data_IF_096493268041
#
_entry.id   IF_096493268041
#
_cell.length_a   1.000
_cell.length_b   1.000
_cell.length_c   1.000
_cell.angle_alpha   90.00
_cell.angle_beta   90.00
_cell.angle_gamma   90.00
#
_symmetry.space_group_name_H-M   'P 1'
#
loop_
_entity.id
_entity.type
_entity.pdbx_description
1 polymer ?
#
# COMPACT_ATOMS: atom_id res chain seq x y z
N UNK A 1 14.65 19.30 19.48
CA UNK A 1 13.93 18.61 17.96
C UNK A 1 15.14 18.04 17.36
N UNK A 2 15.26 16.45 17.45
CA UNK A 2 17.07 15.76 17.45
C UNK A 2 16.54 15.47 15.79
N UNK A 3 17.45 16.33 14.99
CA UNK A 3 17.40 15.93 13.53
C UNK A 3 17.85 13.97 13.12
N UNK A 4 17.43 13.10 12.71
CA UNK A 4 17.54 12.30 12.43
C UNK A 4 18.14 11.82 11.23
N UNK A 5 19.44 11.40 11.60
CA UNK A 5 20.56 11.18 10.55
C UNK A 5 20.14 9.48 9.41
N UNK A 6 20.87 9.93 8.71
CA UNK A 6 21.00 8.55 7.91
C UNK A 6 21.34 7.20 8.72
N UNK A 7 22.14 7.34 9.56
CA UNK A 7 22.72 6.18 10.51
C UNK A 7 21.47 5.97 11.39
N UNK A 8 20.58 6.30 11.64
CA UNK A 8 19.35 6.25 12.45
C UNK A 8 17.93 5.13 11.35
N UNK A 9 18.40 5.42 10.10
CA UNK A 9 17.35 4.47 9.18
C UNK A 9 18.09 3.33 9.17
N UNK A 10 19.17 2.95 9.50
CA UNK A 10 19.68 1.28 9.25
C UNK A 10 19.06 0.89 10.61
N UNK A 11 19.19 1.24 11.91
CA UNK A 11 18.72 1.02 13.20
C UNK A 11 16.92 1.14 13.58
N UNK A 12 16.52 1.88 12.55
CA UNK A 12 14.45 2.25 13.40
C UNK A 12 14.31 1.14 12.74
N UNK A 13 13.56 0.47 13.82
CA UNK A 13 12.63 -0.27 13.74
C UNK A 13 11.56 -0.75 12.60
N UNK A 14 11.17 -1.68 11.81
CA UNK A 14 10.61 -1.73 10.88
C UNK A 14 9.03 -1.12 10.91
N UNK A 15 8.91 -0.70 12.24
CA UNK A 15 7.77 0.06 12.51
C UNK A 15 7.24 1.55 11.80
N UNK A 16 8.74 2.01 11.54
CA UNK A 16 8.93 3.40 10.91
C UNK A 16 8.51 3.40 9.44
N UNK A 17 8.38 2.15 9.31
CA UNK A 17 7.66 1.86 7.68
C UNK A 17 6.31 1.47 7.50
N UNK A 18 5.51 2.46 8.49
CA UNK A 18 4.25 2.33 8.40
C UNK A 18 3.53 2.37 7.15
N UNK A 19 4.10 2.96 5.76
CA UNK A 19 3.42 3.04 4.19
C UNK A 19 3.56 1.49 3.87
N UNK A 20 4.87 1.16 4.29
CA UNK A 20 4.87 -0.33 3.41
C UNK A 20 3.87 -1.00 4.33
N UNK A 21 3.60 -1.31 5.40
CA UNK A 21 2.78 -2.33 6.46
C UNK A 21 1.05 -1.77 5.45
N UNK A 22 0.83 -0.38 5.17
CA UNK A 22 -0.59 -0.09 4.55
C UNK A 22 -0.14 -1.27 3.33
N UNK A 23 0.50 -0.97 2.58
CA UNK A 23 1.21 -1.89 1.08
C UNK A 23 0.40 -3.17 1.22
N UNK A 24 1.38 -3.44 2.21
CA UNK A 24 1.08 -4.98 2.64
C UNK A 24 -0.44 -5.57 2.88
N UNK A 25 -1.28 -4.56 3.89
CA UNK A 25 -2.54 -4.89 4.22
C UNK A 25 -2.82 -4.84 2.89
N UNK A 26 -2.60 -3.90 2.23
CA UNK A 26 -4.01 -3.69 1.36
C UNK A 26 -3.50 -5.09 0.14
N UNK A 27 -2.55 -5.62 -0.20
CA UNK A 27 -2.12 -6.64 -1.02
C UNK A 27 -2.73 -7.78 -0.60
N UNK A 28 -2.64 -7.67 1.10
CA UNK A 28 -3.80 -8.82 1.54
C UNK A 28 -4.82 -9.23 1.74
N UNK A 29 -5.67 -8.10 1.71
CA UNK A 29 -6.90 -7.96 1.78
C UNK A 29 -7.61 -7.36 2.62
N UNK A 30 -6.62 -7.05 3.68
CA UNK A 30 -6.92 -6.65 5.18
C UNK A 30 -7.35 -5.15 5.17
N UNK A 31 -8.45 -4.65 4.34
CA UNK A 31 -8.38 -3.36 4.26
C UNK A 31 -9.26 -2.63 5.68
N UNK A 32 -9.13 -3.08 6.39
CA UNK A 32 -9.88 -2.53 7.64
C UNK A 32 -8.79 -2.03 8.66
N UNK A 33 -7.43 -3.07 8.38
CA UNK A 33 -6.50 -2.57 9.23
C UNK A 33 -5.36 -1.90 8.22
N UNK A 34 -5.68 -2.14 7.21
CA UNK A 34 -5.14 -0.91 6.13
C UNK A 34 -5.48 0.77 6.39
N UNK A 35 -7.05 0.89 6.57
CA UNK A 35 -7.67 1.71 6.67
C UNK A 35 -7.46 2.34 8.21
N UNK A 36 -7.62 1.59 8.90
CA UNK A 36 -7.16 2.11 10.47
C UNK A 36 -5.51 2.97 10.45
N UNK A 37 -4.56 2.12 10.19
CA UNK A 37 -3.21 2.27 9.64
C UNK A 37 -3.18 3.92 9.09
N UNK A 38 -3.74 3.72 7.55
CA UNK A 38 -3.63 5.24 6.86
C UNK A 38 -4.21 6.18 7.45
N UNK A 39 -5.39 5.87 8.17
CA UNK A 39 -5.97 7.26 9.09
C UNK A 39 -4.93 7.59 9.92
N UNK A 40 -4.74 6.66 10.82
CA UNK A 40 -3.40 7.22 12.06
C UNK A 40 -2.00 8.13 11.23
N UNK A 41 -1.79 7.35 10.04
CA UNK A 41 -0.19 8.01 9.48
C UNK A 41 -0.65 9.22 8.67
N UNK A 42 -2.22 9.84 8.30
CA UNK A 42 -2.31 11.03 7.84
C UNK A 42 -2.39 11.64 8.94
N UNK A 43 -3.16 11.70 10.18
CA UNK A 43 -3.15 12.72 11.23
C UNK A 43 -1.62 12.73 12.12
N UNK A 44 -0.74 11.69 11.65
CA UNK A 44 0.92 11.69 11.77
C UNK A 44 0.79 13.05 10.92
N UNK A 45 0.82 12.89 9.75
CA UNK A 45 1.40 13.91 8.70
C UNK A 45 0.95 15.29 8.93
N UNK A 46 -0.31 15.21 9.39
CA UNK A 46 -1.25 16.49 9.71
C UNK A 46 -0.59 17.58 10.94
N UNK A 47 0.21 16.50 12.14
CA UNK A 47 0.72 17.67 13.45
C UNK A 47 2.29 18.00 12.42
N UNK A 48 2.44 17.11 11.79
CA UNK A 48 4.23 17.98 11.25
C UNK A 48 4.43 17.81 9.63
N UNK A 49 3.49 18.87 8.90
CA UNK A 49 3.46 18.88 7.73
C UNK A 49 4.67 19.06 6.86
N UNK A 50 6.00 19.25 7.55
CA UNK A 50 6.61 19.69 6.80
C UNK A 50 7.93 18.87 7.18
N UNK A 51 7.48 17.76 7.90
CA UNK A 51 8.56 16.48 8.12
C UNK A 51 8.81 15.94 6.97
N UNK A 52 10.18 15.52 6.95
CA UNK A 52 10.60 14.71 6.25
C UNK A 52 9.51 13.60 5.62
N UNK A 53 9.80 13.03 6.67
CA UNK A 53 8.65 11.43 6.64
C UNK A 53 7.47 12.06 6.47
N UNK A 54 6.24 12.86 6.79
CA UNK A 54 5.72 13.37 6.66
C UNK A 54 4.94 13.53 4.95
N UNK A 55 5.84 14.03 3.96
CA UNK A 55 6.44 14.02 2.26
C UNK A 55 6.57 12.43 2.17
N UNK A 56 7.17 11.99 2.77
CA UNK A 56 7.54 10.49 2.40
C UNK A 56 5.95 9.45 2.49
N UNK A 57 5.66 9.70 3.77
CA UNK A 57 3.86 8.48 3.84
C UNK A 57 3.28 9.41 3.01
N UNK A 58 3.13 10.49 2.84
CA UNK A 58 2.09 11.29 1.62
C UNK A 58 1.19 10.62 0.31
N UNK A 59 2.89 10.24 0.05
CA UNK A 59 2.89 9.48 -1.26
C UNK A 59 1.84 8.43 -1.24
N UNK A 60 1.75 7.34 -0.49
CA UNK A 60 0.93 6.47 0.18
C UNK A 60 -0.06 6.29 0.40
N UNK A 61 -0.09 7.75 1.38
CA UNK A 61 -1.53 7.78 2.20
C UNK A 61 -2.62 8.63 0.94
N UNK A 62 -2.05 9.72 0.51
CA UNK A 62 -3.16 10.62 -0.40
C UNK A 62 -3.63 9.35 -1.58
N UNK A 63 -2.94 9.05 -1.67
CA UNK A 63 -3.33 7.62 -3.37
C UNK A 63 -4.10 6.77 -2.29
N UNK A 64 -3.93 5.79 -1.34
CA UNK A 64 -4.52 5.11 -0.72
C UNK A 64 -5.84 5.55 -0.35
N UNK A 65 -5.97 6.33 0.51
CA UNK A 65 -6.81 7.06 1.66
C UNK A 65 -7.76 6.83 0.91
N UNK A 66 -8.40 7.68 -0.38
CA UNK A 66 -9.78 7.75 -1.03
C UNK A 66 -10.36 6.13 -1.63
N UNK A 67 -9.43 4.98 -1.66
CA UNK A 67 -9.57 3.87 -2.21
C UNK A 67 -9.77 3.43 -1.39
N UNK A 68 -9.65 3.58 -0.38
CA UNK A 68 -10.20 2.59 1.34
C UNK A 68 -11.39 3.29 1.67
N UNK A 69 -11.66 4.29 2.03
CA UNK A 69 -12.83 5.11 2.14
C UNK A 69 -14.27 4.63 1.62
N UNK A 70 -14.01 4.60 -0.42
CA UNK A 70 -14.51 3.98 -0.49
C UNK A 70 -15.04 2.52 -0.62
N UNK A 71 -13.87 1.74 -0.28
CA UNK A 71 -13.83 0.38 -0.31
C UNK A 71 -13.50 -0.07 -1.83
N UNK A 72 -13.00 0.62 -2.88
CA UNK A 72 -12.46 0.08 -3.81
C UNK A 72 -11.48 -0.40 -4.32
N UNK A 73 -12.27 -1.73 -4.27
CA UNK A 73 -10.99 -3.25 -4.28
C UNK A 73 -10.44 -3.23 -6.18
N UNK A 74 -11.13 -2.73 -7.36
CA UNK A 74 -11.15 -2.61 -8.35
C UNK A 74 -9.39 -1.77 -8.56
N UNK A 75 -10.04 -0.41 -7.71
CA UNK A 75 -8.72 0.69 -7.84
C UNK A 75 -7.79 0.44 -6.81
N UNK A 76 -7.88 -0.36 -5.68
CA UNK A 76 -6.31 -0.75 -4.64
C UNK A 76 -5.60 -1.90 -5.83
N UNK A 77 -6.28 -2.76 -6.25
CA UNK A 77 -5.69 -3.51 -6.95
C UNK A 77 -4.62 -3.06 -8.25
N UNK A 78 -5.40 -1.70 -9.22
CA UNK A 78 -4.85 -0.90 -9.94
C UNK A 78 -3.15 -0.13 -9.41
N UNK A 79 -3.98 0.11 -8.14
CA UNK A 79 -2.67 0.90 -7.23
C UNK A 79 -1.72 -0.25 -6.62
N UNK A 80 -1.76 -0.85 -6.54
CA UNK A 80 -0.49 -1.99 -6.18
C UNK A 80 0.14 -2.62 -6.93
N UNK A 81 -0.50 -2.72 -8.53
CA UNK A 81 0.51 -3.16 -9.49
C UNK A 81 1.38 -1.71 -10.01
N UNK A 82 0.93 -0.22 -9.44
CA UNK A 82 1.51 0.65 -10.33
C UNK A 82 2.67 1.08 -9.14
N UNK A 83 2.51 0.81 -8.12
CA UNK A 83 4.18 0.75 -6.80
C UNK A 83 4.56 -0.30 -6.88
N UNK A 84 4.38 -1.22 -7.87
CA UNK A 84 4.98 -2.79 -8.16
C UNK A 84 5.76 -2.04 -9.31
N UNK A 85 5.25 -1.82 -10.35
CA UNK A 85 5.64 -1.07 -11.75
C UNK A 85 6.79 -0.49 -11.19
N UNK A 86 6.28 0.99 -10.44
CA UNK A 86 7.44 1.94 -10.40
C UNK A 86 8.79 1.59 -9.54
N UNK A 87 8.50 0.66 -8.59
CA UNK A 87 9.41 0.12 -7.71
C UNK A 87 10.42 -1.04 -8.73
N UNK A 88 9.91 -1.54 -9.63
CA UNK A 88 10.76 -2.45 -10.74
C UNK A 88 11.66 -1.43 -11.43
N UNK A 89 10.79 -0.74 -12.02
CA UNK A 89 12.16 0.43 -12.83
C UNK A 89 12.81 0.78 -12.17
N UNK A 90 12.23 1.37 -10.99
CA UNK A 90 13.33 2.41 -9.96
C UNK A 90 14.60 1.42 -9.73
N UNK A 91 14.47 -0.02 -9.64
CA UNK A 91 15.49 -1.07 -8.96
C UNK A 91 16.19 -1.80 -10.48
N UNK A 92 15.88 -1.26 -11.70
CA UNK A 92 16.17 -2.05 -13.19
C UNK A 92 16.00 -3.29 -13.33
N UNK A 93 15.11 -3.93 -13.16
CA UNK A 93 14.38 -5.53 -12.55
C UNK A 93 13.67 -5.69 -13.70
N UNK A 94 13.20 -5.09 -14.55
CA UNK A 94 12.24 -5.48 -15.55
C UNK A 94 12.67 -6.55 -16.36
N UNK A 95 14.15 -7.05 -16.79
CA UNK A 95 14.52 -8.23 -17.15
C UNK A 95 14.42 -9.59 -16.65
N UNK A 96 13.95 -9.46 -15.52
CA UNK A 96 14.07 -10.70 -14.19
C UNK A 96 12.79 -10.71 -13.57
N UNK A 97 11.86 -9.66 -13.57
CA UNK A 97 10.69 -9.81 -12.82
C UNK A 97 9.29 -10.24 -13.27
N UNK A 98 8.60 -11.31 -12.94
CA UNK A 98 7.82 -11.83 -13.41
C UNK A 98 6.98 -11.51 -12.36
N UNK A 99 5.46 -11.13 -13.13
CA UNK A 99 4.55 -10.65 -12.25
C UNK A 99 3.37 -11.39 -11.37
N UNK A 100 3.19 -11.30 -10.47
CA UNK A 100 2.47 -12.08 -9.74
C UNK A 100 1.19 -11.91 -9.10
N UNK A 101 -0.06 -12.30 -9.07
CA UNK A 101 -1.32 -11.96 -8.52
C UNK A 101 -0.57 -11.09 -7.36
N UNK A 102 -1.90 -10.07 -6.30
CA UNK A 102 -2.01 -10.31 -5.16
C UNK A 102 -2.83 -10.57 -4.44
N UNK A 103 -2.65 -11.18 -2.83
CA UNK A 103 -3.87 -12.30 -2.57
C UNK A 103 -5.11 -11.58 -2.43
N UNK A 104 -5.03 -10.32 -2.52
CA UNK A 104 -6.53 -8.92 -2.74
C UNK A 104 -6.93 -10.06 -4.15
N UNK A 105 -6.39 -9.95 -5.25
CA UNK A 105 -6.81 -10.23 -6.35
C UNK A 105 -7.73 -11.55 -6.29
N UNK A 106 -7.15 -12.71 -5.67
CA UNK A 106 -7.32 -13.91 -5.66
C UNK A 106 -8.65 -14.08 -5.03
N UNK A 107 -8.55 -13.07 -3.80
CA UNK A 107 -9.82 -13.45 -3.34
C UNK A 107 -11.09 -12.80 -4.00
N UNK A 108 -10.74 -11.89 -4.86
CA UNK A 108 -11.55 -11.53 -5.55
C UNK A 108 -12.66 -12.04 -6.55
N UNK A 109 -11.21 -12.87 -6.97
CA UNK A 109 -11.90 -13.80 -8.01
C UNK A 109 -12.95 -15.21 -7.71
N UNK A 110 -13.07 -15.33 -6.39
CA UNK A 110 -13.76 -16.28 -6.15
C UNK A 110 -15.47 -15.82 -6.13
N UNK A 111 -15.74 -14.95 -6.76
CA UNK A 111 -16.75 -14.29 -6.56
C UNK A 111 -17.94 -13.74 -7.97
N UNK A 112 -17.51 -15.38 -8.94
CA UNK A 112 -18.94 -15.92 -9.68
C UNK A 112 -17.53 -16.92 -10.77
N UNK A 113 -18.18 -18.39 -11.12
CA UNK A 113 -19.92 -17.76 -11.78
C UNK A 113 -20.74 -18.71 -11.68
N UNK A 114 -21.73 -18.06 -11.53
CA UNK A 114 -23.36 -19.04 -11.04
C UNK A 114 -23.19 -19.80 -12.29
N UNK A 115 -23.45 -21.02 -12.28
CA UNK A 115 -23.52 -22.52 -13.28
C UNK A 115 -24.45 -21.84 -13.68
N UNK A 116 -24.76 -22.23 -15.32
CA UNK A 116 -25.89 -22.54 -16.16
C UNK A 116 -26.63 -23.89 -15.46
N UNK A 117 -28.16 -23.90 -14.96
CA UNK A 117 -28.88 -24.87 -14.87
C UNK A 117 -29.44 -25.31 -16.08
N UNK A 118 -29.07 -26.51 -16.37
CA UNK A 118 -29.37 -27.85 -17.19
C UNK A 118 -29.48 -28.63 -16.84
N UNK A 119 -30.53 -29.35 -18.05
CA UNK A 119 -31.87 -28.48 -18.56
C UNK A 119 -33.25 -29.36 -17.54
#
# INVERSE_FOLDING_TARGET
MRLVTEADFITSRLADHVDTDIRIDIARGDLDTARMKCRALHERCARDPESYWGRIWRKTTDRADPLLEAGDRPALIALLHEWERELITRLGLEAYYEPTPFPLEISSASSSPSRPDRP
#
